data_IF_881092213511
#
_entry.id   IF_881092213511
#
_cell.length_a   1.000
_cell.length_b   1.000
_cell.length_c   1.000
_cell.angle_alpha   90.00
_cell.angle_beta   90.00
_cell.angle_gamma   90.00
#
_symmetry.space_group_name_H-M   'P 1'
#
loop_
_entity.id
_entity.type
_entity.pdbx_description
1 polymer ?
#
# COMPACT_ATOMS: atom_id res chain seq x y z
N UNK A 1 25.83 3.21 24.20
CA UNK A 1 25.77 2.28 23.47
C UNK A 1 25.07 1.16 24.06
N UNK A 2 24.36 1.17 23.94
CA UNK A 2 23.43 -0.45 24.38
C UNK A 2 23.41 -1.66 23.67
N UNK A 3 24.03 -2.29 24.05
CA UNK A 3 24.70 -4.06 23.26
C UNK A 3 23.17 -4.41 23.42
N UNK A 4 22.71 -4.79 22.10
CA UNK A 4 21.68 -5.84 21.61
C UNK A 4 22.22 -6.81 21.75
N UNK A 5 20.98 -7.49 23.03
CA UNK A 5 20.74 -8.84 23.81
C UNK A 5 20.55 -9.52 22.18
N UNK A 6 21.75 -10.57 21.60
CA UNK A 6 21.39 -11.38 21.00
C UNK A 6 20.57 -12.54 21.31
N UNK A 7 19.44 -12.28 21.09
CA UNK A 7 17.99 -13.34 21.21
C UNK A 7 18.21 -14.55 20.56
N UNK A 8 19.92 -14.94 19.81
CA UNK A 8 19.52 -16.08 19.09
C UNK A 8 18.48 -15.88 17.91
N UNK A 9 17.75 -15.68 17.63
CA UNK A 9 16.59 -15.16 16.88
C UNK A 9 17.14 -14.46 15.42
N UNK A 10 17.31 -16.04 14.13
CA UNK A 10 18.14 -15.48 12.68
C UNK A 10 17.00 -14.47 12.15
N UNK A 11 17.24 -13.04 12.00
CA UNK A 11 16.27 -11.86 11.87
C UNK A 11 16.43 -11.84 10.19
N UNK A 12 17.33 -12.60 9.49
CA UNK A 12 17.12 -12.76 8.52
C UNK A 12 15.72 -13.02 7.64
N UNK A 13 15.19 -12.35 6.87
CA UNK A 13 13.63 -11.98 6.14
C UNK A 13 13.48 -13.51 5.59
N UNK A 14 14.22 -13.75 5.31
CA UNK A 14 14.09 -15.67 4.80
C UNK A 14 13.68 -16.20 5.99
N UNK A 15 14.00 -16.65 7.46
CA UNK A 15 13.96 -17.23 8.50
C UNK A 15 12.71 -16.86 8.74
N UNK A 16 12.58 -15.24 8.75
CA UNK A 16 11.06 -14.90 9.13
C UNK A 16 9.79 -15.11 8.35
N UNK A 17 10.41 -15.95 6.95
CA UNK A 17 9.24 -16.20 5.91
C UNK A 17 8.79 -14.84 5.19
N UNK A 18 9.60 -13.38 5.32
CA UNK A 18 8.97 -12.05 4.86
C UNK A 18 9.98 -11.70 3.11
N UNK A 19 10.56 -12.52 2.99
CA UNK A 19 12.01 -12.50 2.00
C UNK A 19 10.65 -12.18 0.64
N UNK A 20 9.72 -13.19 0.18
CA UNK A 20 9.15 -13.24 -1.06
C UNK A 20 8.53 -11.80 -1.43
N UNK A 21 8.74 -11.13 -2.28
CA UNK A 21 8.70 -10.02 -2.72
C UNK A 21 7.32 -9.97 -3.99
N UNK A 22 5.43 -9.76 -3.70
CA UNK A 22 4.93 -9.74 -4.64
C UNK A 22 5.44 -9.29 -6.17
N UNK A 23 6.32 -8.70 -6.05
CA UNK A 23 6.67 -8.37 -7.28
C UNK A 23 7.18 -9.03 -8.10
N UNK A 24 8.27 -10.19 -7.91
CA UNK A 24 8.60 -11.68 -8.08
C UNK A 24 7.29 -12.53 -8.65
N UNK A 25 6.58 -13.03 -7.16
CA UNK A 25 5.38 -13.77 -7.53
C UNK A 25 3.99 -12.91 -7.06
N UNK A 26 3.16 -12.40 -7.83
CA UNK A 26 2.25 -11.72 -8.26
C UNK A 26 1.13 -12.46 -7.51
N UNK A 27 0.99 -13.59 -7.53
CA UNK A 27 0.15 -14.33 -6.58
C UNK A 27 0.00 -14.75 -4.83
N UNK A 28 0.96 -13.80 -4.45
CA UNK A 28 1.56 -13.62 -3.30
C UNK A 28 0.97 -12.38 -2.55
N UNK A 29 0.57 -11.30 -3.34
CA UNK A 29 0.25 -10.39 -3.45
C UNK A 29 -0.70 -10.18 -1.83
N UNK A 30 -0.76 -9.30 -0.77
CA UNK A 30 0.05 -8.41 -1.06
C UNK A 30 1.43 -8.49 -0.26
N UNK A 31 1.73 -9.64 -0.52
CA UNK A 31 3.00 -10.16 0.28
C UNK A 31 2.99 -10.96 2.01
N UNK A 32 3.83 -11.21 2.26
CA UNK A 32 3.95 -11.25 3.91
C UNK A 32 4.16 -10.20 4.91
N UNK A 33 3.29 -9.84 5.74
CA UNK A 33 3.36 -9.14 6.77
C UNK A 33 4.26 -9.63 7.98
N UNK A 34 5.13 -8.56 8.87
CA UNK A 34 4.95 -8.68 9.67
C UNK A 34 4.35 -8.94 11.10
N UNK A 35 4.34 -10.11 11.85
CA UNK A 35 3.91 -10.18 13.34
C UNK A 35 3.75 -8.72 14.21
N UNK A 36 4.75 -8.29 14.02
CA UNK A 36 5.13 -7.08 15.10
C UNK A 36 5.76 -6.12 14.44
N UNK A 37 6.14 -5.05 14.90
CA UNK A 37 6.59 -3.66 14.96
C UNK A 37 8.18 -3.98 14.50
N UNK A 38 8.59 -3.31 13.55
CA UNK A 38 10.20 -3.83 13.42
C UNK A 38 11.32 -2.62 12.34
N UNK A 39 12.44 -3.11 12.31
CA UNK A 39 12.87 -1.99 11.59
C UNK A 39 13.89 -2.40 10.59
N UNK A 40 13.71 -2.52 9.12
CA UNK A 40 13.83 -3.31 8.17
C UNK A 40 15.37 -2.77 7.84
N UNK A 41 16.02 -3.75 7.62
CA UNK A 41 17.77 -2.76 7.43
C UNK A 41 18.32 -4.27 6.51
N UNK A 42 18.45 -4.40 5.38
CA UNK A 42 18.79 -4.85 4.35
C UNK A 42 17.81 -5.89 4.09
N UNK A 43 18.34 -7.03 4.46
CA UNK A 43 17.45 -8.46 4.39
C UNK A 43 17.22 -9.18 5.59
N UNK A 44 17.63 -8.11 6.59
CA UNK A 44 16.79 -8.30 8.08
C UNK A 44 15.80 -7.45 8.61
N UNK A 45 15.24 -8.18 9.52
CA UNK A 45 13.67 -7.65 10.21
C UNK A 45 14.49 -7.39 12.22
N UNK A 46 14.52 -6.22 12.40
CA UNK A 46 15.25 -6.02 13.70
C UNK A 46 14.42 -5.50 14.19
N UNK A 47 14.29 -5.64 15.64
CA UNK A 47 13.46 -4.76 16.95
C UNK A 47 13.38 -3.37 16.22
N UNK A 48 12.18 -2.65 16.63
CA UNK A 48 12.49 -1.02 17.25
C UNK A 48 13.30 -0.60 18.39
N UNK A 49 13.71 -0.26 18.34
CA UNK A 49 13.94 0.46 19.90
C UNK A 49 12.66 1.80 19.97
N UNK A 50 13.28 1.41 21.74
CA UNK A 50 11.96 2.07 22.64
C UNK A 50 11.52 4.18 21.99
N UNK A 51 12.92 4.70 21.70
CA UNK A 51 13.02 6.05 21.80
C UNK A 51 12.05 6.49 20.54
N UNK A 52 11.54 6.14 20.04
CA UNK A 52 11.18 6.98 18.80
C UNK A 52 12.17 7.78 17.75
N UNK A 53 13.41 7.85 18.05
CA UNK A 53 14.38 8.44 16.82
C UNK A 53 14.73 8.19 15.89
N UNK A 54 14.18 6.98 15.91
CA UNK A 54 13.91 6.43 14.19
C UNK A 54 13.18 7.20 13.44
N UNK A 55 12.05 7.86 13.76
CA UNK A 55 11.54 8.78 12.96
C UNK A 55 11.61 9.51 12.71
N UNK A 56 12.18 10.41 13.28
CA UNK A 56 12.65 11.74 12.88
C UNK A 56 12.66 12.60 11.45
N UNK A 57 12.66 12.99 10.97
CA UNK A 57 12.68 13.86 9.64
C UNK A 57 12.12 12.64 8.51
N UNK A 58 11.34 12.11 9.28
CA UNK A 58 10.48 10.74 8.32
C UNK A 58 8.98 11.07 8.00
N UNK A 59 8.28 10.60 7.11
CA UNK A 59 6.72 10.73 6.30
C UNK A 59 6.38 9.22 6.56
N UNK A 60 5.69 9.53 7.29
CA UNK A 60 4.59 8.17 7.86
C UNK A 60 3.18 8.17 6.57
N UNK A 61 3.86 6.82 5.95
CA UNK A 61 2.82 6.17 5.69
C UNK A 61 1.98 4.87 5.56
N UNK A 62 0.85 5.09 5.60
CA UNK A 62 -0.10 3.69 6.19
C UNK A 62 -0.05 2.70 4.63
N UNK A 63 0.28 1.74 5.10
CA UNK A 63 0.25 0.83 4.46
C UNK A 63 -0.36 -0.12 3.88
N UNK A 64 -1.40 -0.16 2.95
CA UNK A 64 -2.76 -1.08 2.70
C UNK A 64 -2.59 -2.25 2.15
N UNK A 65 -1.44 -2.68 1.30
CA UNK A 65 -0.97 -3.60 0.61
C UNK A 65 0.87 -3.80 0.42
N UNK A 66 1.10 -3.65 -0.74
CA UNK A 66 2.41 -4.84 -0.68
C UNK A 66 3.62 -3.80 0.42
N UNK A 67 2.95 -2.27 0.51
CA UNK A 67 3.83 -1.91 1.20
C UNK A 67 4.28 -2.08 2.89
N UNK A 68 3.12 -3.14 3.10
CA UNK A 68 3.68 -3.83 4.36
C UNK A 68 4.37 -4.68 4.54
N UNK A 69 4.87 -5.49 2.94
CA UNK A 69 5.24 -6.57 2.88
C UNK A 69 6.78 -5.97 2.52
N UNK A 70 7.93 -6.61 3.90
CA UNK A 70 9.45 -6.28 3.64
C UNK A 70 10.15 -6.71 2.46
N UNK A 71 9.97 -8.13 2.44
CA UNK A 71 10.80 -8.29 0.97
C UNK A 71 10.31 -7.56 -0.49
N UNK A 72 8.77 -7.02 -0.31
CA UNK A 72 8.79 -6.15 -1.62
C UNK A 72 9.35 -4.66 -1.52
N UNK A 73 9.28 -3.91 -0.14
CA UNK A 73 10.44 -3.12 -0.08
C UNK A 73 11.67 -3.04 0.09
N UNK A 74 12.29 -3.62 0.56
CA UNK A 74 13.83 -4.35 -0.18
C UNK A 74 13.75 -4.51 -1.63
N UNK A 75 13.21 -5.58 -2.31
CA UNK A 75 13.18 -5.18 -3.49
C UNK A 75 12.78 -3.92 -3.86
N UNK A 76 11.92 -3.26 -4.02
CA UNK A 76 11.83 -1.59 -4.86
C UNK A 76 13.02 -0.87 -4.20
N UNK A 77 13.01 -0.94 -2.76
CA UNK A 77 14.48 -0.21 -2.50
C UNK A 77 16.68 -0.19 -3.21
N UNK A 78 16.36 -1.85 -3.17
CA UNK A 78 17.48 -2.20 -3.46
C UNK A 78 17.80 -1.77 -5.30
N UNK A 79 16.31 -2.28 -6.21
CA UNK A 79 16.41 -1.67 -7.34
C UNK A 79 17.21 -0.15 -7.51
N UNK A 80 17.47 0.72 -6.42
CA UNK A 80 18.15 2.18 -6.71
C UNK A 80 19.14 2.19 -5.28
N UNK A 81 20.05 0.54 -5.05
CA UNK A 81 20.85 0.83 -4.00
C UNK A 81 20.26 1.59 -2.98
N UNK A 82 19.38 1.69 -2.61
CA UNK A 82 18.99 2.29 -0.71
C UNK A 82 18.84 1.09 0.09
N UNK A 83 19.65 1.32 1.00
CA UNK A 83 20.33 0.33 1.99
C UNK A 83 19.85 1.27 3.50
N UNK A 84 19.71 2.39 3.57
CA UNK A 84 19.23 2.69 5.25
C UNK A 84 17.64 2.38 5.31
N UNK A 85 17.44 2.27 6.50
CA UNK A 85 16.61 1.33 7.34
C UNK A 85 15.28 2.18 7.28
N UNK A 86 14.23 0.97 7.18
CA UNK A 86 12.96 1.52 7.60
C UNK A 86 12.41 1.18 8.13
N UNK A 87 11.62 2.01 9.49
CA UNK A 87 10.58 1.78 10.31
C UNK A 87 9.48 1.22 10.02
N UNK A 88 8.88 -0.08 10.39
CA UNK A 88 7.17 -0.37 9.78
C UNK A 88 6.72 -0.69 11.03
N UNK A 89 5.72 0.58 11.85
CA UNK A 89 5.12 0.33 12.95
C UNK A 89 3.70 -0.77 12.94
N UNK A 90 3.22 -1.50 13.69
CA UNK A 90 1.75 -1.64 13.90
C UNK A 90 1.29 -1.15 14.23
N UNK A 91 0.05 -0.75 13.89
CA UNK A 91 -0.85 0.22 14.32
C UNK A 91 -2.56 -0.17 14.18
N UNK A 92 -3.53 0.35 15.24
CA UNK A 92 -4.55 0.19 14.95
C UNK A 92 -5.03 1.60 14.48
N UNK A 93 -6.13 1.14 13.59
CA UNK A 93 -6.60 2.06 12.55
C UNK A 93 -8.16 1.95 12.31
N UNK A 94 -8.51 3.19 13.05
CA UNK A 94 -10.01 3.26 13.03
C UNK A 94 -10.31 4.29 11.59
N UNK A 95 -11.56 3.42 11.06
CA UNK A 95 -12.47 4.15 10.15
C UNK A 95 -11.61 3.98 8.29
N UNK A 96 -10.64 2.58 8.38
CA UNK A 96 -10.29 2.52 7.01
C UNK A 96 -10.17 0.38 7.16
N UNK A 97 -10.34 0.21 5.58
CA UNK A 97 -10.16 -1.27 5.56
C UNK A 97 -9.82 -1.32 3.95
N UNK A 98 -9.36 -2.36 4.01
CA UNK A 98 -8.36 -2.61 2.83
C UNK A 98 -9.52 -2.91 1.45
N UNK A 99 -9.48 -2.31 0.60
CA UNK A 99 -10.72 -2.81 -0.63
C UNK A 99 -9.47 -3.39 -1.91
N UNK A 100 -10.36 -3.11 -2.79
CA UNK A 100 -9.85 -3.71 -4.10
C UNK A 100 -9.53 -2.59 -4.78
N UNK A 101 -8.36 -2.60 -5.70
CA UNK A 101 -8.24 -1.42 -6.32
C UNK A 101 -8.71 -1.60 -7.72
N UNK A 102 -9.48 -0.91 -8.50
CA UNK A 102 -10.31 -1.07 -10.13
C UNK A 102 -9.20 -0.85 -11.20
N UNK A 103 -7.80 -1.02 -10.84
CA UNK A 103 -6.83 -1.44 -11.49
C UNK A 103 -6.13 -2.48 -11.85
N UNK A 104 -5.62 -2.84 -12.74
CA UNK A 104 -5.07 -4.14 -13.39
C UNK A 104 -3.13 -3.95 -13.27
N UNK A 105 -2.77 -3.93 -12.12
CA UNK A 105 -1.16 -3.56 -12.47
C UNK A 105 -0.43 -4.32 -13.25
N UNK A 106 0.65 -3.67 -13.96
CA UNK A 106 2.01 -4.18 -14.79
C UNK A 106 2.98 -5.00 -14.17
N UNK A 107 2.61 -5.31 -12.65
CA UNK A 107 3.39 -6.44 -12.16
C UNK A 107 2.61 -7.82 -12.38
N UNK A 108 1.02 -8.09 -12.53
CA UNK A 108 0.61 -8.97 -13.10
C UNK A 108 -0.73 -9.09 -12.10
N UNK A 109 -0.98 -7.96 -10.97
CA UNK A 109 -2.36 -8.64 -9.47
C UNK A 109 -2.96 -6.85 -10.07
N UNK A 110 -4.35 -7.42 -9.31
CA UNK A 110 -4.91 -6.20 -8.95
C UNK A 110 -5.22 -5.90 -7.42
N UNK A 111 -4.03 -4.64 -7.16
CA UNK A 111 -3.88 -4.45 -6.41
C UNK A 111 -4.96 -3.56 -4.91
N UNK A 112 -4.49 -3.92 -3.67
CA UNK A 112 -5.18 -3.19 -2.67
C UNK A 112 -5.35 -1.76 -2.61
N UNK A 113 -6.47 -1.73 -2.32
CA UNK A 113 -6.69 0.21 -2.06
C UNK A 113 -7.14 0.53 -0.68
N UNK A 114 -6.62 1.94 -0.03
CA UNK A 114 -7.53 2.31 1.06
C UNK A 114 -9.24 2.01 0.85
N UNK A 115 -10.11 2.14 1.73
CA UNK A 115 -11.54 2.59 1.60
C UNK A 115 -11.63 3.12 2.99
N UNK A 116 -12.66 3.84 2.76
CA UNK A 116 -13.66 4.92 3.90
C UNK A 116 -14.36 3.78 4.91
N UNK A 117 -14.35 3.18 5.65
CA UNK A 117 -14.65 2.60 6.27
C UNK A 117 -15.44 2.86 8.01
N UNK A 118 -16.11 3.93 8.18
CA UNK A 118 -16.61 4.24 9.15
C UNK A 118 -16.52 3.43 10.26
N UNK A 119 -16.47 3.25 10.95
CA UNK A 119 -16.33 2.07 12.81
C UNK A 119 -15.51 0.76 12.92
N UNK A 120 -14.98 0.65 11.08
CA UNK A 120 -14.12 -0.45 11.08
C UNK A 120 -12.68 -0.38 11.59
N UNK A 121 -12.64 -1.05 12.51
CA UNK A 121 -11.17 -1.48 13.01
C UNK A 121 -9.80 -2.20 12.48
N UNK A 122 -9.10 -2.03 12.16
CA UNK A 122 -7.55 -2.94 11.59
C UNK A 122 -6.78 -2.66 12.32
N UNK A 123 -5.88 -3.69 12.27
CA UNK A 123 -4.15 -3.63 12.67
C UNK A 123 -3.88 -3.81 11.52
N UNK A 124 -2.85 -2.59 10.96
CA UNK A 124 -2.21 -2.47 9.45
C UNK A 124 -0.66 -1.83 10.02
N UNK A 125 -0.29 -1.94 8.88
CA UNK A 125 1.03 -0.78 9.18
C UNK A 125 1.58 0.68 8.86
N UNK A 126 2.05 1.53 9.55
CA UNK A 126 3.04 2.77 9.13
C UNK A 126 4.05 2.56 8.84
N UNK A 127 4.74 2.91 7.86
CA UNK A 127 5.87 2.79 7.32
C UNK A 127 6.09 4.24 6.89
N UNK A 128 7.70 4.54 7.53
CA UNK A 128 8.65 6.04 7.75
C UNK A 128 9.66 6.24 6.82
N UNK A 129 9.27 6.42 6.15
CA UNK A 129 10.58 6.88 5.07
C UNK A 129 10.71 8.38 5.14
N UNK A 130 12.55 8.21 4.84
CA UNK A 130 12.95 8.75 4.56
C UNK A 130 12.69 10.03 2.82
N UNK A 131 13.41 10.83 2.36
CA UNK A 131 13.06 11.36 1.16
C UNK A 131 13.19 10.48 -0.08
N UNK A 132 14.05 9.63 0.30
CA UNK A 132 14.81 9.05 -1.02
C UNK A 132 13.69 7.45 -0.72
N UNK A 133 13.71 7.19 0.00
CA UNK A 133 12.91 6.02 0.25
C UNK A 133 11.31 6.21 0.16
N UNK A 134 11.17 7.06 0.43
CA UNK A 134 9.67 8.22 -0.07
C UNK A 134 9.26 8.19 -1.71
N UNK A 135 10.62 9.24 -2.74
CA UNK A 135 10.48 9.05 -3.63
C UNK A 135 10.50 7.68 -4.48
N UNK A 136 11.06 6.64 -4.26
CA UNK A 136 10.92 5.14 -4.82
C UNK A 136 9.48 4.89 -4.61
N UNK A 137 9.00 5.14 -3.53
CA UNK A 137 7.76 4.48 -3.25
C UNK A 137 6.63 5.06 -4.11
N UNK A 138 6.78 6.69 -4.22
CA UNK A 138 6.16 7.43 -5.01
C UNK A 138 6.45 6.96 -6.59
N UNK A 139 7.29 6.72 -6.80
CA UNK A 139 7.08 6.04 -8.03
C UNK A 139 6.70 5.28 -8.83
N UNK A 140 6.62 3.82 -7.62
CA UNK A 140 6.10 2.76 -7.72
C UNK A 140 4.28 2.77 -7.82
N UNK A 141 3.90 3.88 -7.20
CA UNK A 141 2.17 4.38 -6.84
C UNK A 141 2.05 4.45 -7.95
N UNK A 142 1.89 4.66 -9.22
CA UNK A 142 1.66 5.35 -10.73
C UNK A 142 0.29 5.33 -10.71
N UNK A 143 -0.52 3.94 -10.40
CA UNK A 143 -2.01 4.19 -10.32
C UNK A 143 -2.91 5.15 -9.18
N UNK A 144 -2.04 5.57 -8.02
CA UNK A 144 -2.43 6.38 -7.49
C UNK A 144 -2.02 7.82 -6.80
N UNK A 145 -2.72 8.54 -5.95
CA UNK A 145 -2.52 9.81 -5.90
C UNK A 145 -1.87 9.77 -4.00
N UNK A 146 -0.84 10.38 -3.93
CA UNK A 146 -0.58 9.94 -2.40
C UNK A 146 -1.55 10.96 -1.70
N UNK A 147 -2.10 10.91 -0.52
CA UNK A 147 -3.32 11.84 0.27
C UNK A 147 -2.87 11.83 1.30
N UNK A 148 -2.65 13.24 2.21
CA UNK A 148 -2.65 12.99 3.58
C UNK A 148 -4.26 12.71 4.46
N UNK A 149 -4.17 12.08 5.39
CA UNK A 149 -5.16 10.85 5.72
C UNK A 149 -5.34 11.84 7.35
N UNK A 150 -6.04 12.77 7.95
CA UNK A 150 -5.77 13.31 9.31
C UNK A 150 -6.63 12.20 10.27
N UNK A 151 -5.13 12.58 11.46
CA UNK A 151 -6.10 11.97 12.92
C UNK A 151 -7.05 12.61 13.23
N UNK A 152 -7.92 11.97 14.59
CA UNK A 152 -9.24 12.59 14.79
C UNK A 152 -8.68 13.35 15.46
N UNK A 153 -7.55 14.24 15.99
CA UNK A 153 -7.51 15.18 16.55
C UNK A 153 -6.57 16.34 16.38
N UNK A 154 -6.15 16.07 14.85
CA UNK A 154 -5.75 17.08 14.03
C UNK A 154 -6.27 18.60 13.14
N UNK A 155 -7.60 18.63 13.44
CA UNK A 155 -8.66 19.42 13.02
C UNK A 155 -8.79 20.25 14.55
N UNK A 156 -8.39 21.46 14.69
CA UNK A 156 -8.92 22.52 15.08
C UNK A 156 -10.60 22.24 15.51
N UNK A 157 -10.97 22.15 17.05
CA UNK A 157 -12.22 21.61 17.69
C UNK A 157 -13.17 22.71 17.19
N UNK A 158 -13.31 23.66 16.09
CA UNK A 158 -14.07 24.50 15.67
C UNK A 158 -15.06 24.63 14.89
N UNK A 159 -14.68 23.10 14.37
CA UNK A 159 -15.75 22.83 13.13
C UNK A 159 -16.66 21.24 13.43
N UNK A 160 -17.33 21.64 14.34
CA UNK A 160 -18.29 20.81 14.82
C UNK A 160 -19.66 20.75 14.13
N UNK A 161 -19.98 21.00 13.03
CA UNK A 161 -21.07 20.35 12.19
C UNK A 161 -21.34 19.10 11.82
N UNK A 162 -22.67 18.97 11.40
CA UNK A 162 -23.15 17.77 10.67
C UNK A 162 -22.58 18.24 9.20
N UNK A 163 -21.01 17.29 8.91
CA UNK A 163 -20.44 17.35 8.19
C UNK A 163 -18.98 17.13 8.45
N UNK A 164 -18.81 17.01 9.46
CA UNK A 164 -17.02 17.03 9.93
C UNK A 164 -17.01 15.38 9.25
N UNK A 165 -15.59 15.87 8.29
CA UNK A 165 -15.07 14.69 7.52
C UNK A 165 -15.08 13.56 7.98
N UNK A 166 -14.55 12.17 7.08
CA UNK A 166 -14.32 11.25 8.15
C UNK A 166 -13.06 10.83 9.02
N UNK A 167 -14.10 9.94 10.20
CA UNK A 167 -13.03 10.36 11.26
C UNK A 167 -11.91 8.67 11.47
N UNK A 168 -10.93 9.22 11.06
CA UNK A 168 -9.60 8.33 11.39
C UNK A 168 -8.49 8.41 12.00
N UNK A 169 -8.60 7.76 12.88
CA UNK A 169 -7.54 6.72 14.48
C UNK A 169 -6.87 6.15 13.81
N UNK A 170 -5.57 6.56 14.26
CA UNK A 170 -4.08 5.62 14.04
C UNK A 170 -3.38 5.59 15.11
N UNK A 171 -3.73 4.60 16.15
CA UNK A 171 -3.10 4.79 17.09
C UNK A 171 -1.90 3.40 17.36
N UNK A 172 -0.75 3.85 17.77
CA UNK A 172 0.32 3.26 17.92
C UNK A 172 -0.36 1.60 19.30
N UNK A 173 0.85 0.67 19.38
CA UNK A 173 0.95 -0.13 20.33
C UNK A 173 1.33 0.58 21.86
N UNK A 174 1.82 1.92 21.89
CA UNK A 174 2.09 2.28 23.09
C UNK A 174 0.55 3.43 23.74
N UNK A 175 -0.39 3.41 22.50
CA UNK A 175 -1.76 3.64 23.13
C UNK A 175 -1.49 5.35 22.69
N UNK A 176 -0.43 5.98 22.09
CA UNK A 176 -0.15 6.76 21.38
C UNK A 176 -0.52 7.03 20.06
N UNK A 177 -1.86 8.75 19.83
CA UNK A 177 -2.40 8.43 18.30
C UNK A 177 -1.71 9.20 17.16
N UNK A 178 -1.55 8.87 16.12
CA UNK A 178 -0.81 9.78 15.38
C UNK A 178 -1.42 10.82 15.12
N UNK A 179 -0.62 12.09 14.64
CA UNK A 179 -1.71 13.39 13.69
C UNK A 179 -2.12 12.86 12.70
N UNK A 180 -1.57 12.13 11.91
CA UNK A 180 -2.56 11.32 10.36
C UNK A 180 -0.83 10.75 9.93
N UNK A 181 -1.42 10.56 8.65
CA UNK A 181 -0.40 9.53 7.51
C UNK A 181 -0.71 9.69 6.37
N UNK A 182 0.04 9.45 5.44
CA UNK A 182 -0.10 9.70 4.18
C UNK A 182 -0.93 8.17 3.66
N UNK A 183 -1.31 8.42 2.67
CA UNK A 183 -2.43 7.33 2.10
C UNK A 183 -2.13 7.72 0.54
N UNK A 184 -2.37 6.21 -0.20
CA UNK A 184 -2.15 6.37 -1.66
C UNK A 184 -3.53 5.07 -2.09
N UNK A 185 -4.31 6.93 -2.46
CA UNK A 185 -5.50 6.80 -3.13
C UNK A 185 -5.90 6.79 -4.65
N UNK A 186 -6.16 5.36 -4.72
CA UNK A 186 -6.41 4.96 -6.48
C UNK A 186 -7.00 5.93 -7.33
N UNK A 187 -6.38 6.15 -8.33
CA UNK A 187 -7.31 7.38 -9.04
C UNK A 187 -8.36 6.55 -10.13
N UNK A 188 -8.57 4.96 -10.03
CA UNK A 188 -9.72 4.62 -10.92
C UNK A 188 -10.40 4.05 -10.13
N UNK A 189 -10.57 4.75 -8.98
CA UNK A 189 -11.42 3.80 -7.62
C UNK A 189 -11.16 2.30 -7.41
N UNK A 190 -12.59 1.80 -6.75
CA UNK A 190 -12.02 0.42 -5.98
C UNK A 190 -13.64 -0.52 -6.75
N UNK A 191 -13.04 -1.83 -6.87
CA UNK A 191 -13.90 -2.70 -7.07
C UNK A 191 -15.02 -2.69 -5.91
N UNK A 192 -16.27 -3.15 -6.74
CA UNK A 192 -17.67 -2.97 -5.42
C UNK A 192 -18.08 -4.92 -5.16
N UNK A 193 -18.65 -5.19 -4.31
CA UNK A 193 -19.31 -6.27 -3.59
C UNK A 193 -20.38 -6.60 -4.77
N UNK A 194 -20.63 -6.29 -5.85
CA UNK A 194 -22.17 -6.46 -6.04
C UNK A 194 -23.26 -5.69 -5.76
N UNK A 195 -23.33 -4.84 -4.50
CA UNK A 195 -23.92 -4.27 -4.07
C UNK A 195 -23.57 -2.40 -4.20
N UNK A 196 -22.84 -2.37 -4.94
CA UNK A 196 -21.94 -0.99 -4.62
C UNK A 196 -21.45 -0.28 -3.77
N UNK A 197 -21.18 -1.57 -2.60
CA UNK A 197 -20.00 -0.91 -1.38
C UNK A 197 -19.12 -1.45 -2.30
N UNK A 198 -17.55 -1.16 -1.56
CA UNK A 198 -16.27 -1.57 -2.01
C UNK A 198 -15.64 -2.71 -1.53
N UNK A 199 -15.75 -3.35 -2.13
CA UNK A 199 -15.08 -4.56 -1.53
C UNK A 199 -13.75 -4.90 -0.79
N UNK A 200 -14.09 -6.34 0.14
CA UNK A 200 -12.66 -6.64 0.54
C UNK A 200 -11.74 -7.33 -0.37
N UNK A 201 -10.41 -7.27 0.03
CA UNK A 201 -9.33 -7.82 -0.45
C UNK A 201 -9.47 -9.08 0.45
N UNK A 202 -9.78 -10.18 -0.64
CA UNK A 202 -9.42 -11.83 -0.02
C UNK A 202 -7.86 -12.58 -0.01
N UNK A 203 -7.16 -12.06 -1.05
CA UNK A 203 -6.19 -12.34 -1.08
C UNK A 203 -6.06 -12.53 -2.84
N UNK A 204 -4.93 -12.63 -3.42
CA UNK A 204 -4.66 -12.36 -4.93
C UNK A 204 -5.49 -13.69 -5.68
N UNK A 205 -5.36 -14.49 -4.87
CA UNK A 205 -5.61 -16.02 -5.76
C UNK A 205 -7.17 -16.32 -5.54
N UNK A 206 -7.89 -15.48 -4.41
CA UNK A 206 -9.50 -15.85 -4.69
C UNK A 206 -9.59 -14.81 -5.22
N UNK A 207 -9.21 -13.27 -5.04
CA UNK A 207 -9.83 -12.32 -6.11
C UNK A 207 -10.06 -12.35 -7.77
N UNK A 208 -8.73 -13.21 -7.80
CA UNK A 208 -8.77 -13.00 -9.55
C UNK A 208 -9.45 -14.38 -10.13
N UNK A 209 -9.50 -15.67 -9.00
CA UNK A 209 -10.90 -16.46 -9.49
C UNK A 209 -12.11 -16.42 -9.52
N UNK A 210 -12.43 -15.27 -8.40
CA UNK A 210 -14.01 -14.63 -8.33
C UNK A 210 -13.87 -14.01 -9.68
N UNK A 211 -13.30 -13.19 -10.06
CA UNK A 211 -12.99 -12.17 -11.26
C UNK A 211 -12.95 -12.81 -12.40
N UNK A 212 -12.28 -13.75 -12.42
CA UNK A 212 -12.02 -14.52 -13.55
C UNK A 212 -13.55 -15.35 -13.92
N UNK A 213 -14.32 -16.30 -12.66
CA UNK A 213 -15.34 -16.39 -13.31
C UNK A 213 -16.91 -15.63 -13.25
N UNK A 214 -16.72 -14.76 -12.61
CA UNK A 214 -17.95 -13.94 -13.23
C UNK A 214 -17.40 -12.84 -14.40
N UNK A 215 -16.61 -12.77 -15.08
CA UNK A 215 -16.30 -11.97 -16.51
C UNK A 215 -15.62 -12.98 -17.53
N UNK A 216 -16.50 -13.16 -18.81
CA UNK A 216 -15.87 -13.89 -19.66
C UNK A 216 -14.82 -13.10 -20.58
N UNK A 217 -14.97 -11.27 -20.62
CA UNK A 217 -14.38 -10.40 -21.52
C UNK A 217 -12.79 -10.61 -20.62
N UNK A 218 -12.97 -10.71 -18.91
CA UNK A 218 -11.82 -10.81 -18.54
C UNK A 218 -11.10 -12.27 -18.58
N UNK A 219 -11.73 -13.21 -18.77
CA UNK A 219 -11.20 -14.47 -19.30
C UNK A 219 -10.67 -14.50 -20.75
N UNK A 220 -11.38 -13.66 -21.61
CA UNK A 220 -10.65 -13.68 -22.61
C UNK A 220 -9.10 -12.81 -22.85
N UNK A 221 -9.06 -11.95 -22.06
CA UNK A 221 -7.96 -11.01 -22.06
C UNK A 221 -6.71 -11.89 -21.22
N UNK A 222 -6.91 -12.55 -20.18
CA UNK A 222 -5.98 -12.90 -19.48
C UNK A 222 -6.08 -14.20 -19.02
N UNK A 223 -7.13 -15.26 -19.79
CA UNK A 223 -6.77 -16.45 -19.24
C UNK A 223 -7.91 -16.99 -18.03
N UNK A 224 -7.82 -18.50 -17.95
CA UNK A 224 -9.14 -18.70 -16.99
C UNK A 224 -8.57 -19.04 -15.95
N UNK A 225 -7.61 -19.00 -15.46
CA UNK A 225 -6.36 -19.50 -14.01
C UNK A 225 -6.08 -18.18 -13.75
N UNK A 226 -6.18 -17.59 -12.42
CA UNK A 226 -5.36 -16.73 -11.71
C UNK A 226 -3.84 -17.04 -12.55
N UNK A 227 -3.07 -17.98 -12.42
CA UNK A 227 -1.69 -17.79 -12.93
C UNK A 227 -1.45 -17.49 -14.37
N UNK A 228 -2.11 -17.94 -15.41
CA UNK A 228 -2.22 -17.08 -16.33
C UNK A 228 -2.69 -15.41 -16.32
N UNK A 229 -3.91 -15.07 -15.61
CA UNK A 229 -4.12 -13.88 -15.12
C UNK A 229 -2.61 -12.81 -14.99
N UNK A 230 -2.14 -13.22 -13.96
CA UNK A 230 -0.56 -12.68 -13.61
C UNK A 230 0.40 -12.65 -14.85
N UNK A 231 0.62 -13.92 -15.84
CA UNK A 231 1.54 -14.33 -16.60
C UNK A 231 1.17 -13.03 -17.68
N UNK A 232 0.06 -13.29 -18.27
CA UNK A 232 -0.35 -12.08 -19.33
C UNK A 232 -0.44 -10.65 -19.02
N UNK A 233 -0.77 -10.34 -18.07
CA UNK A 233 -0.72 -8.89 -17.57
C UNK A 233 0.20 -8.16 -17.15
N UNK A 234 1.94 -9.47 -16.98
CA UNK A 234 2.88 -8.62 -15.92
C UNK A 234 3.84 -8.23 -17.68
N UNK A 235 4.38 -7.08 -17.32
CA UNK A 235 5.54 -6.82 -18.30
C UNK A 235 3.81 -5.65 -19.64
N UNK A 236 2.59 -6.22 -19.93
CA UNK A 236 2.01 -5.89 -20.81
C UNK A 236 1.37 -4.71 -20.56
N UNK A 237 1.37 -3.16 -20.64
CA UNK A 237 0.91 -1.96 -20.51
C UNK A 237 -0.64 -2.32 -21.40
N UNK A 238 -0.85 -2.62 -22.39
CA UNK A 238 -1.65 -1.95 -23.27
C UNK A 238 -2.64 -3.02 -22.64
N UNK A 239 -2.50 -4.46 -22.66
CA UNK A 239 -3.25 -5.10 -22.11
C UNK A 239 -4.25 -4.84 -20.27
N UNK A 240 -2.65 -4.32 -19.29
CA UNK A 240 -3.20 -4.26 -18.18
C UNK A 240 -4.46 -2.83 -18.32
N UNK A 241 -3.93 -1.73 -19.54
CA UNK A 241 -5.08 -1.02 -19.95
C UNK A 241 -6.22 -1.11 -19.81
N UNK A 242 -6.62 -2.20 -20.86
CA UNK A 242 -7.49 -2.88 -21.37
C UNK A 242 -8.71 -3.32 -20.03
N UNK A 243 -7.79 -4.16 -19.28
CA UNK A 243 -8.56 -4.82 -18.25
C UNK A 243 -9.30 -3.85 -17.27
N UNK A 244 -8.12 -2.36 -16.82
CA UNK A 244 -8.90 -1.57 -16.21
C UNK A 244 -9.55 -1.01 -16.64
N UNK A 245 -9.82 -0.82 -17.99
CA UNK A 245 -11.03 -0.08 -18.63
C UNK A 245 -12.50 -1.05 -18.52
N UNK A 246 -11.98 -2.42 -18.64
CA UNK A 246 -12.86 -3.34 -19.05
C UNK A 246 -13.92 -3.47 -17.06
N UNK A 247 -13.32 -3.03 -16.17
CA UNK A 247 -13.63 -3.51 -15.30
C UNK A 247 -14.43 -2.13 -14.93
N UNK A 248 -14.46 -0.68 -15.37
CA UNK A 248 -15.67 -0.04 -15.63
C UNK A 248 -16.34 -0.19 -16.70
N UNK A 249 -16.47 -0.85 -17.66
CA UNK A 249 -17.57 -0.96 -18.92
C UNK A 249 -18.34 -2.76 -18.26
N UNK A 250 -17.93 -3.05 -17.38
CA UNK A 250 -18.41 -3.96 -16.34
C UNK A 250 -19.20 -3.64 -15.35
N UNK A 251 -18.95 -2.43 -15.09
CA UNK A 251 -19.83 -1.66 -13.97
C UNK A 251 -19.31 -2.20 -12.73
N UNK A 252 -18.14 -2.52 -12.44
CA UNK A 252 -18.13 -3.37 -11.19
C UNK A 252 -17.17 -2.07 -10.36
N UNK A 253 -17.33 -1.01 -10.63
CA UNK A 253 -16.05 0.44 -10.02
C UNK A 253 -17.09 1.14 -9.47
N UNK A 254 -16.62 1.29 -8.02
CA UNK A 254 -16.86 2.32 -7.41
C UNK A 254 -15.85 3.16 -6.67
N UNK A 255 -16.47 3.98 -5.64
CA UNK A 255 -15.73 5.17 -5.07
C UNK A 255 -15.18 4.67 -3.94
N UNK A 256 -14.03 4.76 -3.29
CA UNK A 256 -13.32 4.28 -2.38
C UNK A 256 -13.87 5.48 -0.96
N UNK A 257 -14.30 6.60 -1.26
CA UNK A 257 -14.55 7.38 -0.32
C UNK A 257 -13.47 8.31 0.55
N UNK A 258 -12.57 8.29 -0.31
CA UNK A 258 -11.19 9.16 0.06
C UNK A 258 -10.76 10.17 -1.25
N UNK A 259 -11.37 9.73 -2.50
CA UNK A 259 -11.10 10.76 -3.54
C UNK A 259 -11.14 12.32 -3.10
N UNK A 260 -11.92 13.23 -1.86
CA UNK A 260 -11.35 13.90 -1.34
C UNK A 260 -10.56 14.34 -0.35
N UNK A 261 -9.84 13.61 -0.28
CA UNK A 261 -8.52 13.74 0.19
C UNK A 261 -7.63 14.41 -0.57
N UNK A 262 -7.38 13.65 -2.02
CA UNK A 262 -6.41 14.41 -2.81
C UNK A 262 -6.79 15.60 -3.23
N UNK A 263 -6.20 16.47 -3.15
CA UNK A 263 -6.11 17.74 -3.52
C UNK A 263 -5.64 17.73 -4.97
N UNK A 264 -6.14 18.89 -5.75
CA UNK A 264 -5.66 18.90 -6.89
C UNK A 264 -4.21 19.95 -6.93
N UNK A 265 -3.34 18.97 -7.27
CA UNK A 265 -1.43 19.23 -6.96
C UNK A 265 -1.45 21.25 -7.91
N UNK A 266 -1.82 22.38 -7.11
CA UNK A 266 -1.26 23.19 -7.45
C UNK A 266 0.31 22.79 -8.42
N UNK A 267 0.45 22.96 -9.87
CA UNK A 267 1.65 22.59 -10.52
C UNK A 267 2.61 24.13 -9.71
N UNK A 268 3.30 23.78 -8.98
CA UNK A 268 4.11 25.20 -8.26
C UNK A 268 5.86 24.79 -9.72
N UNK A 269 6.04 25.81 -9.61
CA UNK A 269 7.05 26.38 -11.23
C UNK A 269 7.95 24.84 -11.07
N UNK A 270 8.47 24.41 -12.48
CA UNK A 270 9.79 23.61 -12.57
C UNK A 270 11.08 24.31 -11.84
N UNK A 271 11.56 23.58 -11.06
CA UNK A 271 12.62 23.57 -10.02
C UNK A 271 13.37 22.16 -11.15
N UNK A 272 14.79 22.76 -11.69
CA UNK A 272 15.09 22.01 -12.14
C UNK A 272 16.20 21.00 -11.42
N UNK A 273 15.27 19.08 -11.46
CA UNK A 273 15.70 18.25 -10.97
C UNK A 273 15.74 17.35 -12.09
N UNK A 274 17.59 17.19 -12.04
CA UNK A 274 17.78 15.82 -13.13
C UNK A 274 17.33 14.52 -13.09
N UNK A 275 16.65 14.58 -14.08
CA UNK A 275 15.53 12.74 -14.26
C UNK A 275 16.73 12.15 -13.95
N UNK A 276 16.00 10.77 -12.71
CA UNK A 276 16.75 9.56 -12.58
C UNK A 276 15.96 8.49 -13.39
N UNK A 277 16.46 8.35 -14.39
CA UNK A 277 15.93 7.06 -15.22
C UNK A 277 16.94 6.37 -14.32
N UNK A 278 16.07 5.18 -14.63
CA UNK A 278 16.70 3.55 -14.34
C UNK A 278 17.64 3.18 -15.34
N UNK A 279 18.99 2.72 -15.20
CA UNK A 279 19.77 2.19 -16.13
C UNK A 279 18.76 1.06 -16.74
N UNK A 280 18.39 0.91 -18.18
CA UNK A 280 17.55 -0.30 -18.87
C UNK A 280 19.04 -1.47 -18.49
N UNK A 281 17.89 -3.29 -18.19
CA UNK A 281 18.05 -4.28 -18.28
C UNK A 281 17.11 -4.74 -18.28
#
# INVERSE_FOLDING_TARGET
MSERVDDGVDRTLEALGLARAPREDPLTYPGAWPAESGLLVGDRLLPLDDDHSTYENRTPVLAIGSNASPGQLRHKLAEFGITSPVPMVKVRVTGIDVGVSAHVSRVGYVSASPVNSPGVVRELFVTWFDTRQLAVVDASERAYDRAWLPGSGSVSASVSGPGSGPKFRCELDSGESLRGAYVYVNRHGVLHDGTGVPRRHPGERALLTELLRGSARLRALFGRTPAEFCERARGDRELCERGTRLFREEGLVTVSGLERLVRPQQTGSPGIGSSLSPPFK
#
